data_IF_742133562037
#
_entry.id   IF_742133562037
#
_cell.length_a   1.000
_cell.length_b   1.000
_cell.length_c   1.000
_cell.angle_alpha   90.00
_cell.angle_beta   90.00
_cell.angle_gamma   90.00
#
_symmetry.space_group_name_H-M   'P 1'
#
loop_
_entity.id
_entity.type
_entity.pdbx_description
1 polymer ?
#
# COMPACT_ATOMS: atom_id res chain seq x y z
N UNK A 1 0.76 -12.87 1.88
CA UNK A 1 -0.15 -13.28 3.02
C UNK A 1 -1.85 -12.21 2.81
N UNK A 2 -1.26 -11.00 2.28
CA UNK A 2 -2.40 -10.46 1.75
C UNK A 2 -3.96 -11.32 0.71
N UNK A 3 -3.38 -11.32 -0.33
CA UNK A 3 -3.69 -12.28 -1.25
C UNK A 3 -4.33 -13.35 -0.97
N UNK A 4 -3.91 -14.47 -0.22
CA UNK A 4 -4.62 -15.67 0.68
C UNK A 4 -5.52 -15.13 1.62
N UNK A 5 -5.36 -14.08 2.19
CA UNK A 5 -6.14 -13.99 3.71
C UNK A 5 -7.93 -13.07 2.55
N UNK A 6 -7.28 -12.31 1.68
CA UNK A 6 -8.41 -12.05 0.78
C UNK A 6 -9.43 -13.02 -0.39
N UNK A 7 -8.96 -13.95 0.02
CA UNK A 7 -9.33 -15.13 -1.11
C UNK A 7 -9.31 -14.80 -2.30
N UNK A 8 -8.29 -14.19 -2.78
CA UNK A 8 -8.10 -14.03 -4.41
C UNK A 8 -7.48 -15.60 -4.75
N UNK A 9 -6.61 -15.91 -4.38
CA UNK A 9 -6.40 -17.52 -5.24
C UNK A 9 -7.67 -18.55 -5.19
N UNK A 10 -8.61 -18.30 -3.99
CA UNK A 10 -9.73 -19.41 -3.83
C UNK A 10 -10.91 -18.80 -5.40
N UNK A 11 -11.05 -17.52 -5.44
CA UNK A 11 -11.42 -16.92 -6.66
C UNK A 11 -10.75 -16.92 -7.94
N UNK A 12 -10.06 -17.36 -8.19
CA UNK A 12 -8.94 -17.45 -9.28
C UNK A 12 -9.10 -19.32 -9.64
N UNK A 13 -9.30 -19.92 -8.62
CA UNK A 13 -9.40 -21.33 -8.79
C UNK A 13 -7.85 -21.86 -8.72
N UNK A 14 -6.86 -21.16 -8.01
CA UNK A 14 -5.41 -21.05 -7.31
C UNK A 14 -5.64 -21.90 -6.49
N UNK A 15 -4.81 -23.47 -6.58
CA UNK A 15 -5.01 -23.39 -4.99
C UNK A 15 -3.17 -23.55 -4.98
N UNK A 16 -2.95 -22.39 -4.17
CA UNK A 16 -1.74 -22.61 -3.43
C UNK A 16 -1.08 -23.36 -2.69
N UNK A 17 -1.89 -24.08 -1.83
CA UNK A 17 -1.52 -25.02 -0.93
C UNK A 17 -0.95 -26.24 -1.54
N UNK A 18 -1.36 -26.56 -2.94
CA UNK A 18 -0.21 -27.58 -3.94
C UNK A 18 0.83 -27.11 -3.99
N UNK A 19 1.12 -26.07 -4.32
CA UNK A 19 2.33 -25.41 -4.92
C UNK A 19 4.00 -25.67 -3.68
N UNK A 20 4.42 -26.48 -3.93
CA UNK A 20 5.39 -27.38 -3.10
C UNK A 20 6.29 -26.02 -2.60
N UNK A 21 6.59 -24.84 -2.89
CA UNK A 21 7.13 -23.79 -2.62
C UNK A 21 6.34 -22.86 -1.18
N UNK A 22 5.10 -22.94 -1.15
CA UNK A 22 4.22 -22.64 -0.65
C UNK A 22 3.56 -23.65 0.71
N UNK A 23 3.72 -25.05 0.56
CA UNK A 23 3.20 -26.05 1.24
C UNK A 23 3.72 -25.78 2.78
N UNK A 24 4.73 -24.74 3.39
CA UNK A 24 5.12 -24.97 4.47
C UNK A 24 4.65 -23.61 5.23
N UNK A 25 4.07 -22.89 4.04
CA UNK A 25 3.92 -21.44 4.67
C UNK A 25 2.73 -20.77 5.48
N UNK A 26 2.34 -21.96 5.60
CA UNK A 26 0.73 -21.52 6.42
C UNK A 26 0.59 -20.72 7.80
N UNK A 27 1.43 -20.90 8.34
CA UNK A 27 2.14 -20.15 9.62
C UNK A 27 2.18 -18.45 8.87
N UNK A 28 0.71 -18.00 8.70
CA UNK A 28 0.74 -16.57 8.70
C UNK A 28 0.65 -15.58 10.34
N UNK A 29 2.37 -15.37 10.25
CA UNK A 29 2.26 -14.74 11.28
C UNK A 29 1.64 -13.25 11.27
N UNK A 30 0.63 -13.40 12.46
CA UNK A 30 -0.72 -12.57 12.58
C UNK A 30 -0.36 -11.55 13.02
N UNK A 31 -0.62 -10.65 11.56
CA UNK A 31 -0.30 -8.55 11.26
C UNK A 31 -2.20 -8.49 11.42
N UNK A 32 -2.45 -7.33 12.08
CA UNK A 32 -3.29 -6.55 12.15
C UNK A 32 -3.64 -5.99 10.55
N UNK A 33 -4.43 -6.31 9.80
CA UNK A 33 -5.03 -6.14 8.49
C UNK A 33 -5.97 -4.90 8.60
N UNK A 34 -5.52 -3.56 8.52
CA UNK A 34 -6.57 -2.64 8.67
C UNK A 34 -6.83 -2.24 7.25
N UNK A 35 -8.27 -2.38 6.62
CA UNK A 35 -8.61 -2.07 5.28
C UNK A 35 -9.10 -0.05 5.91
N UNK A 36 -8.39 1.16 4.83
CA UNK A 36 -9.00 2.49 5.43
C UNK A 36 -9.66 2.79 3.70
N UNK A 37 -10.93 2.90 3.59
CA UNK A 37 -11.87 3.06 2.48
C UNK A 37 -11.46 4.54 1.98
N UNK A 38 -12.50 4.99 0.76
CA UNK A 38 -12.25 6.53 0.52
C UNK A 38 -11.19 7.34 0.62
N UNK A 39 -9.94 6.81 0.85
CA UNK A 39 -8.67 7.62 0.42
C UNK A 39 -8.82 8.41 -1.07
N UNK A 40 -8.15 9.76 -0.76
CA UNK A 40 -8.28 10.10 -1.90
C UNK A 40 -7.06 9.55 -3.01
N UNK A 41 -7.81 9.02 -4.30
CA UNK A 41 -6.81 8.48 -5.58
C UNK A 41 -6.07 9.58 -6.33
N UNK A 42 -5.24 9.18 -7.42
CA UNK A 42 -4.82 10.22 -8.55
C UNK A 42 -5.77 10.21 -9.25
N UNK A 43 -6.11 11.43 -9.99
CA UNK A 43 -7.45 11.29 -11.27
C UNK A 43 -6.94 10.26 -12.06
N UNK A 44 -8.10 9.51 -12.75
CA UNK A 44 -7.63 9.32 -14.20
C UNK A 44 -7.23 9.79 -15.31
N UNK A 45 -5.83 8.98 -15.68
CA UNK A 45 -5.02 9.60 -16.79
C UNK A 45 -4.17 10.50 -16.29
N UNK A 46 -3.70 10.38 -15.08
CA UNK A 46 -2.10 11.39 -14.25
C UNK A 46 -1.29 10.08 -14.26
N UNK A 47 0.03 10.17 -13.83
CA UNK A 47 0.94 9.07 -13.53
C UNK A 47 1.78 9.27 -12.44
N UNK A 48 0.88 10.35 -11.43
CA UNK A 48 1.63 10.59 -10.25
C UNK A 48 1.28 9.51 -9.20
N UNK A 49 0.84 7.90 -9.48
CA UNK A 49 0.55 7.27 -8.45
C UNK A 49 1.21 6.53 -7.59
N UNK A 50 3.08 7.19 -8.14
CA UNK A 50 3.74 6.95 -7.23
C UNK A 50 4.21 8.01 -5.97
N UNK A 51 3.27 9.64 -6.23
CA UNK A 51 3.61 10.48 -5.59
C UNK A 51 2.45 10.13 -3.90
N UNK A 52 1.05 9.70 -4.49
CA UNK A 52 0.18 8.76 -3.31
C UNK A 52 0.82 7.84 -2.22
N UNK A 53 1.62 7.13 -3.14
CA UNK A 53 1.85 5.97 -2.16
C UNK A 53 2.88 6.32 -1.39
N UNK A 54 3.85 7.22 -1.85
CA UNK A 54 4.98 8.13 -1.45
C UNK A 54 4.70 8.67 -0.30
N UNK A 55 3.82 9.76 -0.53
CA UNK A 55 2.65 10.32 0.56
C UNK A 55 2.46 9.48 1.48
N UNK A 56 1.36 8.70 1.32
CA UNK A 56 0.48 7.84 2.25
C UNK A 56 2.17 7.15 3.31
N UNK A 57 2.70 6.25 2.65
CA UNK A 57 4.27 5.88 3.78
C UNK A 57 4.98 6.80 4.20
N UNK A 58 4.93 8.17 3.99
CA UNK A 58 5.37 9.16 4.62
C UNK A 58 4.26 9.37 6.55
N UNK A 59 3.25 9.89 5.49
CA UNK A 59 2.09 9.85 6.68
C UNK A 59 2.07 8.76 7.52
N UNK A 60 2.01 7.58 7.00
CA UNK A 60 1.66 6.45 7.86
C UNK A 60 3.33 6.21 8.75
N UNK A 61 4.45 6.23 8.56
CA UNK A 61 5.66 6.08 8.95
C UNK A 61 5.88 7.10 10.48
N UNK A 62 5.26 8.22 10.16
CA UNK A 62 5.17 9.61 10.99
C UNK A 62 4.38 9.73 12.21
N UNK A 63 3.20 7.72 12.20
CA UNK A 63 2.04 7.82 13.00
C UNK A 63 1.24 8.39 12.85
N UNK A 64 1.32 9.10 11.61
CA UNK A 64 -0.11 9.95 11.39
C UNK A 64 -1.30 8.82 10.49
N UNK A 65 -2.59 9.31 10.76
CA UNK A 65 -3.93 8.40 9.94
C UNK A 65 -3.79 8.28 8.23
N UNK A 66 -4.19 7.85 7.64
CA UNK A 66 -4.51 8.43 6.04
C UNK A 66 -4.86 9.89 5.80
N UNK A 67 -4.61 10.80 5.06
CA UNK A 67 -5.18 12.23 5.12
C UNK A 67 -6.00 12.11 4.04
N UNK A 68 -7.28 12.30 4.21
CA UNK A 68 -8.38 12.84 3.47
C UNK A 68 -8.53 13.57 2.15
N UNK A 69 -7.39 13.98 1.76
CA UNK A 69 -7.15 15.39 0.56
C UNK A 69 -5.48 15.45 0.49
N UNK A 70 -5.19 15.58 -0.96
CA UNK A 70 -3.74 15.97 -1.56
C UNK A 70 -4.08 16.78 -2.17
N UNK A 71 -2.88 17.41 -2.30
CA UNK A 71 -2.58 19.01 -3.14
C UNK A 71 -1.46 17.92 -3.76
N UNK A 72 -1.40 17.47 -4.79
CA UNK A 72 -0.39 16.43 -5.24
C UNK A 72 1.03 17.92 -6.29
N UNK A 73 0.83 18.62 -6.09
CA UNK A 73 1.82 19.77 -6.43
C UNK A 73 2.47 20.16 -5.14
N UNK A 74 1.93 20.40 -4.01
CA UNK A 74 2.44 20.65 -2.66
C UNK A 74 3.11 19.37 -2.35
N UNK A 75 2.83 18.01 -2.32
CA UNK A 75 3.30 17.03 -2.48
C UNK A 75 4.39 16.55 -2.61
N UNK A 76 4.31 16.74 -3.83
CA UNK A 76 5.89 16.92 -4.74
C UNK A 76 6.84 17.26 -4.32
N UNK A 77 6.60 18.73 -4.20
CA UNK A 77 7.25 19.94 -3.34
C UNK A 77 8.06 18.94 -1.74
N UNK A 78 6.94 18.86 -1.12
CA UNK A 78 7.52 18.56 0.24
C UNK A 78 8.03 17.40 -0.20
N UNK A 79 8.23 16.67 -0.74
CA UNK A 79 8.54 14.93 -0.72
C UNK A 79 10.07 15.24 -1.51
N UNK A 80 10.24 15.76 -2.32
CA UNK A 80 11.82 16.37 -2.76
C UNK A 80 12.13 17.15 -1.94
N UNK A 81 12.23 18.12 -1.56
CA UNK A 81 12.59 18.27 -0.21
C UNK A 81 13.10 17.95 1.33
N UNK A 82 12.08 16.96 1.48
CA UNK A 82 12.87 15.72 2.15
C UNK A 82 13.82 15.20 1.54
N UNK A 83 13.70 14.40 0.56
CA UNK A 83 14.69 13.47 0.08
C UNK A 83 16.35 14.47 -0.16
N UNK A 84 16.04 15.60 -0.50
CA UNK A 84 17.76 16.97 -0.48
C UNK A 84 18.04 16.86 0.81
N UNK A 85 17.33 17.26 1.86
CA UNK A 85 17.57 17.13 3.45
C UNK A 85 18.07 15.90 3.78
N UNK A 86 17.99 14.37 3.53
CA UNK A 86 18.23 13.25 3.82
C UNK A 86 19.71 12.88 3.01
N UNK A 87 20.12 13.72 2.33
CA UNK A 87 21.55 13.47 1.26
C UNK A 87 22.54 14.56 2.36
#
# INVERSE_FOLDING_TARGET
MYLSKSDFYGKKDIDISSHQKYKSHFECDFFEMIYVNDIPQQDAGRLDCGLYVVAYADHISNGNGVPNSFDSEFTRIHIEIKDIKST
#
